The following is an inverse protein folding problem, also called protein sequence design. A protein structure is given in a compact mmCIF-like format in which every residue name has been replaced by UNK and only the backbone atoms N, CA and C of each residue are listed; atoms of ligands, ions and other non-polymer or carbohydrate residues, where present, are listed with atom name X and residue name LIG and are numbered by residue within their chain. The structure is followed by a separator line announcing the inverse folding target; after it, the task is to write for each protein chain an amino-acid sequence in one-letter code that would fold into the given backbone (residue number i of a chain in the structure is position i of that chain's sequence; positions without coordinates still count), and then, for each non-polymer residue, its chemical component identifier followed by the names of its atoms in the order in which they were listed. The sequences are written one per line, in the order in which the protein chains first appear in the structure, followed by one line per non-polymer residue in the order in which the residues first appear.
data_IF_311185290592
#
_entry.id   IF_311185290592
#
_cell.length_a   1.000
_cell.length_b   1.000
_cell.length_c   1.000
_cell.angle_alpha   90.00
_cell.angle_beta   90.00
_cell.angle_gamma   90.00
#
_symmetry.space_group_name_H-M   'P 1'
#
loop_
_entity.id
_entity.type
_entity.pdbx_description
1 polymer ?
#
# COMPACT_ATOMS: atom_id res chain seq x y z
N UNK A 1 11.01 6.46 -3.37
CA UNK A 1 9.50 6.08 -3.55
C UNK A 1 9.23 6.72 -4.73
N UNK A 2 8.75 5.64 -5.87
CA UNK A 2 7.79 6.47 -6.47
C UNK A 2 6.69 7.48 -5.95
N UNK A 3 6.26 8.32 -6.86
CA UNK A 3 5.72 9.64 -5.83
C UNK A 3 3.97 9.16 -6.64
N UNK A 4 3.61 8.12 -5.40
CA UNK A 4 2.75 7.87 -5.99
C UNK A 4 1.15 8.66 -5.21
N UNK A 5 0.12 8.82 -6.65
CA UNK A 5 -1.08 10.08 -5.61
C UNK A 5 -1.62 9.06 -4.60
N UNK A 6 -2.38 10.08 -3.95
CA UNK A 6 -3.34 9.49 -3.05
C UNK A 6 -4.34 8.44 -3.73
N UNK A 7 -4.75 8.28 -4.92
CA UNK A 7 -5.52 7.76 -5.36
C UNK A 7 -4.78 6.12 -5.45
N UNK A 8 -3.57 6.21 -6.04
CA UNK A 8 -2.84 5.51 -6.04
C UNK A 8 -2.34 4.60 -5.24
N UNK A 9 -2.22 4.90 -4.01
CA UNK A 9 -1.56 4.57 -2.74
C UNK A 9 -2.99 3.71 -2.04
N UNK A 10 -4.36 4.04 -2.48
CA UNK A 10 -5.16 3.51 -2.13
C UNK A 10 -5.40 2.06 -2.59
N UNK A 11 -5.17 2.61 -4.26
CA UNK A 11 -5.54 1.26 -5.02
C UNK A 11 -4.53 0.11 -4.68
N UNK A 12 -2.78 0.31 -4.92
CA UNK A 12 -2.35 -0.29 -3.40
C UNK A 12 -2.82 -0.95 -2.88
N UNK A 13 -2.65 -0.15 -1.66
CA UNK A 13 -3.88 -0.75 -0.46
C UNK A 13 -4.54 -1.60 -0.77
N UNK A 14 -5.31 -1.48 -0.92
CA UNK A 14 -6.61 -2.74 -1.52
C UNK A 14 -6.07 -3.52 -2.41
N UNK A 15 -5.30 -3.54 -3.56
CA UNK A 15 -4.34 -4.68 -3.58
C UNK A 15 -3.56 -5.94 -2.84
N UNK A 16 -3.12 -4.87 -1.56
CA UNK A 16 -2.24 -5.57 -0.77
C UNK A 16 -3.11 -6.34 0.13
N UNK A 17 -4.19 -5.13 0.58
CA UNK A 17 -5.34 -6.54 1.16
C UNK A 17 -5.63 -7.60 0.87
N UNK A 18 -6.01 -7.45 -0.42
CA UNK A 18 -6.80 -8.70 -1.32
C UNK A 18 -5.13 -9.85 -1.42
N UNK A 19 -4.06 -9.64 -1.32
CA UNK A 19 -3.11 -10.30 -1.43
C UNK A 19 -2.83 -11.23 0.06
N UNK A 20 -2.89 -10.30 1.30
CA UNK A 20 -2.72 -10.19 2.76
C UNK A 20 -4.17 -11.54 2.65
N UNK A 21 -5.10 -11.28 2.63
CA UNK A 21 -6.39 -12.15 2.30
C UNK A 21 -5.91 -13.59 1.92
N UNK A 22 -5.42 -13.73 0.41
CA UNK A 22 -5.04 -14.54 -0.26
C UNK A 22 -3.67 -15.44 0.76
N UNK A 23 -3.04 -14.55 1.34
CA UNK A 23 -1.64 -14.99 1.55
C UNK A 23 -2.58 -15.86 3.28
N UNK A 24 -3.30 -15.45 3.80
CA UNK A 24 -4.48 -16.16 5.03
C UNK A 24 -4.88 -17.53 4.55
N UNK A 25 -5.60 -16.99 3.95
CA UNK A 25 -6.47 -18.39 2.98
C UNK A 25 -5.26 -19.56 3.01
N UNK A 26 -4.52 -19.24 2.08
CA UNK A 26 -3.44 -20.29 1.93
C UNK A 26 -2.86 -21.11 3.35
N UNK A 27 -2.73 -20.18 4.39
CA UNK A 27 -1.84 -20.51 5.59
C UNK A 27 -2.81 -21.62 6.69
N UNK A 28 -4.29 -21.41 6.13
CA UNK A 28 -4.79 -21.81 7.18
C UNK A 28 -5.31 -23.35 6.08
N UNK A 29 -4.94 -23.34 4.64
CA UNK A 29 -5.03 -25.12 3.89
C UNK A 29 -4.19 -25.65 4.08
N UNK A 30 -2.84 -24.81 3.68
CA UNK A 30 -1.69 -25.48 3.29
C UNK A 30 -0.76 -24.74 4.36
N UNK A 31 0.37 -25.62 4.31
CA UNK A 31 1.72 -24.49 4.79
C UNK A 31 1.90 -23.52 4.14
N UNK A 32 2.25 -22.54 4.88
CA UNK A 32 2.65 -20.95 4.51
C UNK A 32 4.15 -21.46 3.52
N UNK A 33 4.46 -21.37 2.10
CA UNK A 33 6.25 -21.08 1.84
C UNK A 33 7.31 -20.16 2.33
N UNK A 34 6.55 -19.26 2.45
CA UNK A 34 6.94 -17.88 3.05
C UNK A 34 6.43 -17.07 4.21
N UNK A 35 6.26 -17.30 5.15
CA UNK A 35 5.81 -16.92 6.52
C UNK A 35 6.26 -15.36 6.92
N UNK A 36 7.66 -14.95 5.89
CA UNK A 36 7.92 -13.49 6.17
C UNK A 36 7.14 -12.89 5.36
N UNK A 37 6.55 -13.23 4.12
CA UNK A 37 5.99 -12.26 3.21
C UNK A 37 4.77 -11.55 3.46
N UNK A 38 3.76 -12.29 4.80
CA UNK A 38 2.63 -11.90 5.74
C UNK A 38 3.36 -10.68 6.14
N UNK A 39 4.04 -10.94 7.04
CA UNK A 39 5.00 -9.99 7.96
C UNK A 39 5.70 -8.67 6.95
N UNK A 40 5.78 -8.71 6.25
CA UNK A 40 6.62 -7.22 4.88
C UNK A 40 5.22 -7.00 4.59
N UNK A 41 4.09 -7.85 3.77
CA UNK A 41 3.27 -6.92 3.50
C UNK A 41 2.15 -6.30 4.58
N UNK A 42 2.12 -7.02 5.62
CA UNK A 42 1.56 -6.02 6.95
C UNK A 42 2.15 -4.70 7.04
N UNK A 43 3.65 -4.79 6.97
CA UNK A 43 4.25 -3.28 7.09
C UNK A 43 3.96 -2.46 6.21
N UNK A 44 3.97 -2.97 4.58
CA UNK A 44 3.62 -2.02 3.44
C UNK A 44 2.30 -1.44 3.81
N UNK A 45 1.36 -2.11 4.10
CA UNK A 45 -0.14 -2.11 4.16
C UNK A 45 0.02 -0.58 5.58
N UNK A 46 0.95 -1.04 7.18
CA UNK A 46 0.85 0.01 7.75
C UNK A 46 1.57 1.42 7.24
N UNK A 47 2.64 1.41 6.59
CA UNK A 47 3.14 2.84 6.02
C UNK A 47 2.42 3.33 4.56
N UNK A 48 1.55 2.36 4.14
CA UNK A 48 0.31 3.23 3.17
C UNK A 48 -0.48 3.70 4.08
N UNK A 49 -1.12 3.12 4.86
CA UNK A 49 -2.38 3.83 5.88
C UNK A 49 -1.20 5.42 6.42
N UNK A 50 -0.51 4.89 7.17
CA UNK A 50 0.31 6.59 7.53
C UNK A 50 0.32 7.48 6.55
N UNK A 51 0.52 7.05 5.23
CA UNK A 51 0.92 7.97 4.29
C UNK A 51 -0.47 8.58 4.10
N UNK A 52 -1.57 7.96 3.81
CA UNK A 52 -2.83 8.64 3.58
C UNK A 52 -3.21 9.34 4.82
N UNK A 53 -3.07 8.68 6.06
CA UNK A 53 -3.23 9.52 7.27
C UNK A 53 -2.36 11.33 7.42
N UNK A 54 -1.40 11.09 6.69
CA UNK A 54 -0.72 12.38 6.86
C UNK A 54 -1.09 13.48 5.84
N UNK A 55 -1.39 12.88 4.33
CA UNK A 55 -2.38 13.50 3.93
C UNK A 55 -3.69 13.99 4.11
N UNK A 56 -4.05 13.20 4.69
CA UNK A 56 -5.39 13.91 5.03
C UNK A 56 -5.50 14.69 6.19
N UNK A 57 -4.35 15.18 7.22
CA UNK A 57 -3.96 15.70 8.20
C UNK A 57 -3.27 17.35 7.64
N UNK A 58 -4.21 18.23 7.73
CA UNK A 58 -4.15 19.64 7.41
C UNK A 58 -3.23 20.13 8.14
N UNK A 59 -2.56 19.72 9.11
CA UNK A 59 -1.40 20.29 9.75
C UNK A 59 -0.35 19.28 9.58
N UNK A 60 -0.03 18.73 8.31
CA UNK A 60 1.20 17.99 8.22
C UNK A 60 1.61 18.50 6.80
N UNK A 61 3.58 18.55 6.99
CA UNK A 61 3.67 18.86 5.90
C UNK A 61 3.84 17.83 4.36
N UNK A 62 2.39 17.38 4.13
CA UNK A 62 2.23 16.73 3.05
C UNK A 62 3.42 16.66 1.66
N UNK A 63 4.33 15.73 1.48
CA UNK A 63 5.42 15.73 0.15
C UNK A 63 4.67 15.33 -0.61
N UNK A 64 3.45 15.37 -1.29
CA UNK A 64 3.48 14.83 -2.66
C UNK A 64 3.56 16.05 -3.64
N UNK A 65 4.27 16.27 -4.11
CA UNK A 65 4.89 17.67 -4.92
C UNK A 65 4.11 16.71 -6.52
N UNK A 66 2.72 17.78 -6.68
CA UNK A 66 2.73 17.69 -8.20
C UNK A 66 2.87 17.63 -8.85
N UNK A 67 3.06 16.44 -9.86
CA UNK A 67 3.65 16.49 -11.51
C UNK A 67 2.39 16.50 -12.25
N UNK A 68 2.26 17.78 -12.78
CA UNK A 68 1.69 18.15 -13.90
C UNK A 68 2.30 17.25 -15.20
N UNK A 69 1.99 16.41 -16.18
CA UNK A 69 2.41 16.65 -17.39
C UNK A 69 2.59 14.96 -17.81
N UNK A 70 1.39 14.39 -18.91
CA UNK A 70 2.20 13.52 -19.96
C UNK A 70 1.60 12.26 -19.62
N UNK A 71 0.41 12.23 -20.76
CA UNK A 71 0.15 11.97 -22.23
C UNK A 71 0.40 10.72 -22.49
N UNK A 72 -0.32 9.98 -23.06
CA UNK A 72 -0.18 8.77 -23.95
C UNK A 72 0.76 7.70 -23.31
N UNK A 73 0.24 6.86 -24.10
CA UNK A 73 -0.28 5.58 -24.91
C UNK A 73 -1.22 4.47 -24.39
#
# INVERSE_FOLDING_TARGET
MKKLTVEEVEQELEDARAEMWRLRFRAATEQLDNPMLTRHRRRDIARMLTVLKEHRDPNHPTVLASREGGSES
#
